data_IF_859351508794
#
_entry.id   IF_859351508794
#
_cell.length_a   1.000
_cell.length_b   1.000
_cell.length_c   1.000
_cell.angle_alpha   90.00
_cell.angle_beta   90.00
_cell.angle_gamma   90.00
#
_symmetry.space_group_name_H-M   'P 1'
#
loop_
_entity.id
_entity.type
_entity.pdbx_description
1 polymer ?
#
# COMPACT_ATOMS: atom_id res chain seq x y z
N UNK A 1 21.90 -8.03 -3.56
CA UNK A 1 23.54 -7.66 -4.50
C UNK A 1 22.83 -8.59 -6.40
N UNK A 2 22.57 -7.54 -7.23
CA UNK A 2 22.35 -7.99 -8.68
C UNK A 2 24.09 -7.39 -9.24
N UNK A 3 24.43 -8.47 -9.80
CA UNK A 3 25.10 -8.50 -10.81
C UNK A 3 26.92 -8.50 -10.20
N UNK A 4 27.20 -9.16 -9.21
CA UNK A 4 28.75 -9.01 -8.51
C UNK A 4 29.27 -10.37 -8.86
N UNK A 5 29.25 -10.61 -9.94
CA UNK A 5 30.41 -11.97 -10.62
C UNK A 5 30.25 -12.19 -12.19
N UNK A 6 29.01 -11.96 -12.93
CA UNK A 6 29.07 -11.85 -14.08
C UNK A 6 29.44 -10.49 -15.25
N UNK A 7 29.25 -9.43 -14.24
CA UNK A 7 29.81 -8.17 -14.82
C UNK A 7 29.23 -7.79 -16.39
N UNK A 8 28.23 -8.74 -16.85
CA UNK A 8 27.56 -8.47 -18.31
C UNK A 8 26.28 -8.91 -18.14
N UNK A 9 25.54 -8.01 -19.10
CA UNK A 9 24.10 -7.89 -19.26
C UNK A 9 23.69 -8.98 -20.63
N UNK A 10 22.98 -9.58 -20.27
CA UNK A 10 22.61 -10.58 -21.03
C UNK A 10 20.82 -10.57 -21.46
N UNK A 11 20.47 -10.50 -22.82
CA UNK A 11 19.10 -10.26 -23.29
C UNK A 11 18.70 -11.98 -23.29
N UNK A 12 17.18 -12.11 -22.76
CA UNK A 12 17.09 -13.31 -23.00
C UNK A 12 16.13 -13.32 -23.80
N UNK A 13 15.90 -14.48 -24.47
CA UNK A 13 14.93 -14.48 -25.22
C UNK A 13 14.10 -15.72 -24.66
N UNK A 14 12.74 -15.45 -24.04
CA UNK A 14 12.05 -15.76 -22.53
C UNK A 14 11.28 -17.20 -22.87
N UNK A 15 10.55 -17.11 -24.26
CA UNK A 15 9.90 -18.34 -24.88
C UNK A 15 10.98 -18.96 -25.31
N UNK A 16 12.42 -18.83 -26.23
CA UNK A 16 13.11 -19.71 -26.39
C UNK A 16 14.21 -20.12 -24.84
N UNK A 17 13.66 -19.60 -23.96
CA UNK A 17 15.24 -19.96 -22.96
C UNK A 17 16.43 -20.13 -22.73
N UNK A 18 16.63 -18.69 -24.22
CA UNK A 18 17.86 -18.73 -24.59
C UNK A 18 18.76 -17.25 -24.54
N UNK A 19 20.03 -16.49 -24.32
CA UNK A 19 20.69 -15.76 -24.59
C UNK A 19 20.51 -15.39 -26.02
N UNK A 20 19.94 -14.18 -26.44
CA UNK A 20 19.83 -13.69 -27.82
C UNK A 20 21.05 -13.09 -27.74
N UNK A 21 21.52 -12.17 -26.92
CA UNK A 21 22.48 -10.80 -27.68
C UNK A 21 23.19 -10.32 -25.89
N UNK A 22 24.12 -9.95 -26.07
CA UNK A 22 25.11 -9.27 -24.95
C UNK A 22 24.94 -7.65 -25.05
N UNK A 23 24.69 -6.69 -24.27
CA UNK A 23 24.61 -5.62 -24.11
C UNK A 23 26.07 -5.41 -23.52
N UNK A 24 26.80 -4.52 -24.90
CA UNK A 24 27.77 -3.83 -24.52
C UNK A 24 28.18 -2.73 -23.40
N UNK A 25 28.61 -2.19 -22.47
CA UNK A 25 28.99 -1.46 -21.93
C UNK A 25 30.24 -0.86 -21.47
N UNK A 26 30.84 0.32 -21.07
CA UNK A 26 31.71 1.02 -21.43
C UNK A 26 32.58 0.87 -19.54
N UNK A 27 31.87 -0.23 -18.88
CA UNK A 27 32.46 -0.56 -17.11
C UNK A 27 32.71 -1.65 -17.10
N UNK A 28 33.41 -1.84 -16.27
CA UNK A 28 34.44 -3.45 -15.51
C UNK A 28 33.50 -3.84 -14.95
N UNK A 29 32.72 -2.92 -13.94
CA UNK A 29 31.94 -3.72 -13.10
C UNK A 29 30.17 -3.07 -13.44
N UNK A 30 29.64 -3.71 -13.68
CA UNK A 30 28.17 -3.20 -13.81
C UNK A 30 27.59 -3.36 -12.69
N UNK A 31 26.85 -2.95 -11.89
CA UNK A 31 26.17 -2.96 -10.65
C UNK A 31 24.47 -2.77 -10.32
N UNK A 32 23.92 -2.19 -11.61
CA UNK A 32 22.45 -2.05 -11.81
C UNK A 32 22.33 -1.44 -12.65
N UNK A 33 20.96 -2.03 -13.40
CA UNK A 33 20.74 -1.50 -14.70
C UNK A 33 18.94 -1.25 -14.36
N UNK A 34 18.42 -0.12 -15.10
CA UNK A 34 17.34 0.83 -15.23
C UNK A 34 16.39 0.85 -16.79
N UNK A 35 15.85 0.36 -17.38
CA UNK A 35 15.10 0.95 -18.22
C UNK A 35 14.50 1.75 -18.35
N UNK A 36 14.28 2.86 -19.01
CA UNK A 36 13.39 3.99 -19.09
C UNK A 36 12.22 3.56 -19.27
N UNK A 37 11.10 4.47 -18.82
CA UNK A 37 9.59 4.46 -18.77
C UNK A 37 8.79 3.68 -20.61
N UNK A 38 9.64 4.63 -21.50
CA UNK A 38 9.19 4.42 -23.18
C UNK A 38 9.92 3.28 -23.67
N UNK A 39 10.99 2.34 -22.74
CA UNK A 39 11.77 1.39 -22.77
C UNK A 39 12.86 1.05 -24.26
N UNK A 40 12.58 2.71 -24.62
CA UNK A 40 13.84 2.74 -25.76
C UNK A 40 14.87 2.91 -25.10
N UNK A 41 15.44 3.00 -23.77
CA UNK A 41 16.75 3.20 -23.06
C UNK A 41 17.05 2.22 -22.01
N UNK A 42 18.38 1.79 -22.19
CA UNK A 42 18.63 1.48 -20.68
C UNK A 42 19.24 2.26 -19.85
N UNK A 43 19.57 2.68 -18.95
CA UNK A 43 21.12 3.13 -18.31
C UNK A 43 21.17 1.96 -17.25
N UNK A 44 23.01 1.99 -17.41
CA UNK A 44 23.41 0.75 -16.49
C UNK A 44 24.29 1.66 -15.74
N UNK A 45 24.91 2.13 -14.36
CA UNK A 45 25.13 2.14 -13.75
C UNK A 45 26.41 1.28 -12.83
N UNK A 46 27.55 1.68 -12.46
CA UNK A 46 28.62 0.86 -12.38
C UNK A 46 29.75 1.59 -12.43
N UNK A 47 31.25 0.74 -12.35
CA UNK A 47 32.91 1.51 -12.84
C UNK A 47 33.20 1.72 -13.35
N UNK A 48 33.46 2.60 -13.57
CA UNK A 48 34.41 3.09 -15.16
C UNK A 48 36.27 2.18 -15.21
N UNK A 49 36.65 1.98 -15.65
CA UNK A 49 38.22 1.85 -15.23
C UNK A 49 38.79 2.51 -14.98
N UNK A 50 39.28 3.53 -14.18
CA UNK A 50 38.91 4.50 -13.39
C UNK A 50 39.12 4.25 -12.01
N UNK A 51 37.79 3.75 -12.29
CA UNK A 51 37.30 3.44 -10.40
C UNK A 51 36.24 4.24 -10.09
N UNK A 52 36.01 5.07 -11.11
CA UNK A 52 35.13 6.44 -11.13
C UNK A 52 33.67 5.54 -11.44
N UNK A 53 32.28 5.95 -10.38
CA UNK A 53 31.21 5.40 -10.58
C UNK A 53 30.84 6.03 -12.06
N UNK A 54 30.27 5.53 -12.65
CA UNK A 54 29.68 6.44 -14.45
C UNK A 54 28.32 5.65 -14.45
N UNK A 55 27.50 6.36 -15.68
CA UNK A 55 26.07 6.22 -16.12
C UNK A 55 26.65 6.12 -17.73
N UNK A 56 25.97 4.38 -18.07
CA UNK A 56 25.66 4.64 -19.87
C UNK A 56 24.13 4.60 -20.08
N UNK A 57 23.83 5.52 -21.10
CA UNK A 57 22.91 5.19 -22.12
C UNK A 57 22.58 4.66 -23.11
N UNK A 58 22.26 3.62 -23.53
CA UNK A 58 21.94 2.18 -24.09
C UNK A 58 20.70 2.38 -24.76
N UNK A 59 20.97 2.85 -26.29
CA UNK A 59 19.68 2.55 -27.15
C UNK A 59 19.32 1.00 -27.20
N UNK A 60 17.94 0.57 -26.58
CA UNK A 60 17.78 -0.83 -26.65
C UNK A 60 17.58 -1.56 -27.91
N UNK A 61 17.20 -1.06 -28.78
CA UNK A 61 16.97 -1.23 -30.10
C UNK A 61 17.91 -1.76 -31.08
N UNK A 62 18.82 -0.71 -30.96
CA UNK A 62 20.38 -0.76 -31.47
C UNK A 62 21.62 -1.70 -30.72
N UNK A 63 21.45 -1.19 -29.37
CA UNK A 63 22.50 -2.09 -28.59
C UNK A 63 23.49 -1.30 -28.73
N UNK A 64 23.37 0.16 -28.83
CA UNK A 64 24.31 1.12 -28.90
C UNK A 64 24.22 2.14 -27.78
N UNK A 65 25.39 2.23 -27.21
CA UNK A 65 25.66 3.37 -26.16
C UNK A 65 25.63 5.00 -26.84
N UNK A 66 24.89 5.40 -26.22
CA UNK A 66 24.31 6.83 -26.60
C UNK A 66 25.14 7.84 -26.00
N UNK A 67 25.50 7.91 -24.61
CA UNK A 67 26.83 8.65 -23.91
C UNK A 67 26.85 8.10 -22.82
N UNK A 68 27.52 8.07 -21.94
CA UNK A 68 28.53 8.01 -20.78
C UNK A 68 28.86 9.41 -19.83
N UNK A 69 28.08 8.99 -18.68
CA UNK A 69 28.18 10.01 -17.84
C UNK A 69 28.89 9.28 -16.39
N UNK A 70 30.34 10.77 -15.94
CA UNK A 70 31.01 9.93 -15.04
C UNK A 70 30.48 10.70 -13.81
N UNK A 71 30.07 9.83 -12.38
CA UNK A 71 29.41 10.46 -11.08
C UNK A 71 30.97 11.37 -10.78
N UNK A 72 30.78 12.26 -9.78
CA UNK A 72 31.65 13.45 -9.52
C UNK A 72 32.66 12.92 -8.41
N UNK A 73 31.61 12.24 -7.62
CA UNK A 73 32.87 11.54 -6.87
C UNK A 73 34.16 9.98 -7.26
N UNK A 74 34.99 10.72 -6.75
CA UNK A 74 36.42 9.49 -6.90
C UNK A 74 35.72 8.88 -5.62
N UNK A 75 36.32 7.53 -6.39
CA UNK A 75 36.01 6.47 -6.28
C UNK A 75 34.60 6.08 -5.24
N UNK A 76 33.64 7.04 -5.83
CA UNK A 76 31.76 6.24 -5.99
C UNK A 76 31.74 4.94 -6.03
N UNK A 77 31.44 3.95 -5.27
CA UNK A 77 30.71 3.12 -5.61
C UNK A 77 28.84 3.35 -5.80
N UNK A 78 28.41 3.61 -6.92
CA UNK A 78 27.03 3.89 -7.21
C UNK A 78 26.02 2.16 -6.68
N UNK A 79 25.17 3.04 -5.93
CA UNK A 79 24.40 1.51 -4.99
C UNK A 79 23.28 1.30 -6.37
N UNK A 80 22.70 2.33 -6.49
CA UNK A 80 21.19 2.23 -7.33
C UNK A 80 20.70 2.98 -8.29
N UNK A 81 19.63 3.49 -8.85
CA UNK A 81 19.52 4.34 -10.20
C UNK A 81 17.86 3.95 -10.14
N UNK A 82 17.16 5.72 -9.79
CA UNK A 82 16.09 5.48 -10.36
C UNK A 82 15.58 7.07 -11.23
N UNK A 83 14.96 6.66 -11.98
CA UNK A 83 14.81 7.05 -14.07
C UNK A 83 13.36 7.94 -13.73
N UNK A 84 13.16 9.08 -13.82
CA UNK A 84 12.15 10.17 -13.85
C UNK A 84 12.28 10.64 -15.33
N UNK A 85 11.21 10.91 -16.37
CA UNK A 85 10.96 11.85 -17.87
C UNK A 85 10.48 12.78 -17.42
N UNK A 86 11.27 14.26 -17.00
CA UNK A 86 10.95 15.52 -17.01
C UNK A 86 9.79 15.63 -18.92
N UNK A 87 8.65 15.47 -18.19
CA UNK A 87 7.66 16.80 -19.39
C UNK A 87 8.31 17.98 -19.31
N UNK A 88 8.66 18.50 -20.14
CA UNK A 88 9.09 20.05 -20.63
C UNK A 88 7.54 19.98 -20.57
N UNK A 89 6.67 20.88 -19.74
CA UNK A 89 5.72 21.67 -20.27
C UNK A 89 6.08 23.23 -21.00
N UNK A 90 4.64 22.65 -21.86
CA UNK A 90 4.86 24.20 -22.94
C UNK A 90 5.43 25.24 -22.14
N UNK A 91 6.00 26.08 -22.23
CA UNK A 91 5.94 27.60 -21.40
C UNK A 91 4.75 28.32 -21.57
N UNK A 92 4.21 28.59 -20.46
CA UNK A 92 2.90 29.04 -20.43
C UNK A 92 2.51 30.62 -20.97
N UNK A 93 1.54 30.11 -22.17
CA UNK A 93 0.94 31.49 -22.83
C UNK A 93 -0.27 30.86 -23.57
N UNK A 94 -1.41 30.92 -22.80
CA UNK A 94 -2.82 30.59 -23.51
C UNK A 94 -3.23 29.42 -22.87
N UNK A 95 -4.47 29.17 -22.27
CA UNK A 95 -5.60 28.82 -21.57
C UNK A 95 -5.33 27.13 -21.93
N UNK A 96 -6.04 27.07 -20.72
CA UNK A 96 -6.96 25.54 -20.41
C UNK A 96 -7.09 24.72 -21.45
N UNK A 97 -6.56 24.31 -22.36
CA UNK A 97 -6.85 23.02 -22.69
C UNK A 97 -6.79 21.70 -21.81
N UNK A 98 -7.48 21.63 -20.91
CA UNK A 98 -7.41 20.12 -20.60
C UNK A 98 -7.15 18.97 -22.07
N UNK A 99 -5.89 19.01 -22.29
CA UNK A 99 -5.23 18.00 -23.27
C UNK A 99 -5.77 16.97 -22.67
N UNK A 100 -6.84 16.19 -23.00
CA UNK A 100 -6.74 15.03 -23.33
C UNK A 100 -5.44 13.93 -22.84
N UNK A 101 -5.64 13.17 -21.73
CA UNK A 101 -4.73 11.76 -21.89
C UNK A 101 -5.46 10.89 -22.68
N UNK A 102 -6.26 10.71 -22.96
CA UNK A 102 -7.35 9.67 -24.50
C UNK A 102 -5.94 9.59 -25.45
N UNK A 103 -5.06 10.37 -26.18
CA UNK A 103 -4.41 10.09 -27.02
C UNK A 103 -3.29 9.15 -27.05
N UNK A 104 -2.27 9.40 -25.95
CA UNK A 104 -1.27 8.43 -25.91
C UNK A 104 -1.67 7.19 -25.11
N UNK A 105 -2.96 7.22 -24.66
CA UNK A 105 -3.37 5.22 -24.62
C UNK A 105 -3.80 4.71 -25.56
N UNK A 106 -3.60 5.22 -26.98
CA UNK A 106 -3.92 4.17 -28.17
C UNK A 106 -3.17 3.38 -28.25
N UNK A 107 -2.19 3.02 -27.54
CA UNK A 107 -1.02 2.31 -28.09
C UNK A 107 -0.21 1.29 -27.43
N UNK A 108 -1.01 1.37 -26.12
CA UNK A 108 -0.73 -0.15 -24.96
C UNK A 108 -1.82 -1.15 -24.88
N UNK A 109 -2.01 -2.05 -25.29
CA UNK A 109 -2.39 -3.06 -24.83
C UNK A 109 -2.54 -3.07 -23.50
N UNK A 110 -3.67 -2.41 -22.62
CA UNK A 110 -3.91 -2.83 -21.33
C UNK A 110 -4.95 -1.94 -21.04
N UNK A 111 -5.64 -2.60 -19.69
CA UNK A 111 -6.60 -2.09 -19.03
C UNK A 111 -6.08 -1.12 -17.77
N UNK A 112 -6.80 -0.14 -18.03
CA UNK A 112 -6.56 1.08 -16.85
C UNK A 112 -8.09 0.88 -16.03
N UNK A 113 -7.29 0.52 -14.81
CA UNK A 113 -8.57 0.41 -13.34
C UNK A 113 -8.41 1.63 -12.53
N UNK A 114 -9.50 2.12 -11.90
CA UNK A 114 -9.94 2.87 -10.81
C UNK A 114 -9.45 2.32 -9.59
N UNK A 115 -8.84 2.53 -8.62
CA UNK A 115 -8.60 1.71 -7.17
C UNK A 115 -8.05 2.55 -6.40
N UNK A 116 -8.38 1.72 -5.25
CA UNK A 116 -7.74 2.80 -3.75
C UNK A 116 -6.59 2.74 -3.16
N UNK A 117 -5.89 3.27 -3.67
CA UNK A 117 -4.43 3.27 -3.25
C UNK A 117 -4.27 3.77 -1.24
N UNK A 118 -3.94 2.30 -0.59
CA UNK A 118 -3.40 2.99 0.80
C UNK A 118 -2.21 3.99 0.64
N UNK A 119 -2.21 5.17 1.38
CA UNK A 119 -0.89 6.07 1.07
C UNK A 119 -0.07 5.51 2.49
N UNK A 120 -1.08 6.16 3.29
CA UNK A 120 -0.60 5.64 4.70
C UNK A 120 -1.36 4.71 6.35
N UNK A 121 -0.77 4.05 6.80
CA UNK A 121 -1.60 3.58 7.65
C UNK A 121 -0.81 3.62 9.19
N UNK A 122 -1.73 4.11 9.90
CA UNK A 122 -1.43 4.64 11.37
C UNK A 122 -2.43 3.19 11.79
N UNK A 123 -1.33 2.74 13.48
CA UNK A 123 -1.76 1.91 13.81
C UNK A 123 -1.51 1.68 15.56
N UNK A 124 -2.24 2.03 16.60
CA UNK A 124 -2.93 1.81 17.71
C UNK A 124 -3.34 0.96 18.31
N UNK A 125 -2.73 0.51 19.47
CA UNK A 125 -3.35 -0.29 20.57
C UNK A 125 -3.62 0.28 22.06
N UNK A 126 -4.77 0.34 21.91
CA UNK A 126 -5.08 0.95 23.30
C UNK A 126 -5.99 -0.16 24.07
N UNK A 127 -5.64 0.29 25.67
CA UNK A 127 -6.29 -0.64 26.54
C UNK A 127 -7.03 0.22 27.31
N UNK A 128 -8.33 -0.28 27.76
CA UNK A 128 -9.10 0.07 28.54
C UNK A 128 -9.38 -0.75 29.74
N UNK A 129 -8.86 -0.42 30.83
CA UNK A 129 -8.75 -0.93 32.19
C UNK A 129 -10.25 -0.46 32.95
N UNK A 130 -10.70 -1.67 33.07
CA UNK A 130 -11.79 -1.28 33.98
C UNK A 130 -13.22 -0.63 33.77
N UNK A 131 -13.32 -1.21 32.32
CA UNK A 131 -14.49 -1.07 31.87
C UNK A 131 -15.85 -1.24 32.88
N UNK A 132 -16.55 0.18 33.33
CA UNK A 132 -17.63 -0.25 34.65
C UNK A 132 -19.06 -0.21 34.04
N UNK A 133 -20.20 -1.19 33.90
CA UNK A 133 -21.88 -0.85 33.37
C UNK A 133 -22.31 -1.34 34.59
N UNK A 134 -23.57 -0.43 34.57
CA UNK A 134 -24.82 -0.82 35.29
C UNK A 134 -25.21 -1.94 34.42
N UNK A 135 -25.55 -2.84 35.48
CA UNK A 135 -26.62 -3.82 34.19
C UNK A 135 -28.05 -3.38 34.73
N UNK A 136 -29.20 -3.20 33.96
CA UNK A 136 -30.69 -2.92 34.12
C UNK A 136 -31.20 -4.09 35.34
N UNK A 137 -30.99 -4.87 36.12
CA UNK A 137 -31.54 -5.92 36.48
C UNK A 137 -32.64 -5.27 37.72
N UNK A 138 -34.09 -5.02 37.12
CA UNK A 138 -35.21 -4.77 37.85
C UNK A 138 -35.14 -5.69 39.36
N UNK A 139 -34.00 -5.75 40.44
CA UNK A 139 -34.58 -6.46 41.38
C UNK A 139 -33.71 -7.47 42.04
N UNK A 140 -33.31 -8.05 41.12
CA UNK A 140 -32.78 -9.48 41.01
C UNK A 140 -31.36 -9.47 40.73
N UNK A 141 -30.16 -10.46 41.40
CA UNK A 141 -28.98 -11.19 40.91
C UNK A 141 -29.18 -11.49 39.58
N UNK A 142 -27.95 -10.88 39.03
CA UNK A 142 -27.62 -11.51 37.54
C UNK A 142 -26.69 -12.68 37.95
N UNK A 143 -27.20 -14.13 37.26
CA UNK A 143 -26.63 -15.09 37.73
C UNK A 143 -25.15 -15.36 35.98
N UNK A 144 -25.53 -14.69 34.55
CA UNK A 144 -24.84 -15.17 34.31
C UNK A 144 -24.53 -13.82 33.08
N UNK A 145 -23.38 -14.04 32.88
CA UNK A 145 -23.27 -13.38 31.57
C UNK A 145 -22.61 -14.12 30.09
N UNK A 146 -23.89 -14.22 29.36
CA UNK A 146 -23.46 -15.03 27.98
C UNK A 146 -22.60 -14.57 27.08
N UNK A 147 -23.21 -13.60 26.72
CA UNK A 147 -21.84 -13.04 25.34
C UNK A 147 -21.72 -11.51 25.81
N UNK A 148 -20.42 -11.00 25.43
CA UNK A 148 -20.12 -9.45 25.16
C UNK A 148 -19.97 -9.44 23.22
N UNK A 149 -20.26 -8.77 22.91
CA UNK A 149 -20.05 -8.44 21.35
C UNK A 149 -19.66 -6.66 21.18
N UNK A 150 -18.61 -6.62 20.80
CA UNK A 150 -18.06 -5.70 20.31
C UNK A 150 -18.30 -5.08 18.75
N UNK A 151 -18.76 -3.89 18.41
CA UNK A 151 -18.70 -3.36 16.85
C UNK A 151 -17.71 -2.79 16.49
N UNK A 152 -17.50 -2.50 15.16
CA UNK A 152 -16.33 -1.51 14.76
C UNK A 152 -16.51 0.00 15.63
N UNK A 153 -16.07 0.31 15.56
CA UNK A 153 -15.52 2.29 16.09
C UNK A 153 -16.08 2.83 14.86
N UNK A 154 -16.87 3.91 16.11
CA UNK A 154 -17.56 4.79 14.82
C UNK A 154 -16.63 6.15 15.40
N UNK A 155 -16.42 7.15 14.16
CA UNK A 155 -15.88 8.75 14.25
C UNK A 155 -17.11 9.53 14.66
N UNK A 156 -16.97 10.00 15.92
CA UNK A 156 -17.36 11.67 16.12
C UNK A 156 -17.14 12.55 15.06
N UNK A 157 -17.42 12.55 13.89
CA UNK A 157 -17.04 13.76 12.57
C UNK A 157 -16.73 14.54 13.00
N UNK A 158 -17.77 15.44 14.12
CA UNK A 158 -17.55 16.97 14.43
C UNK A 158 -16.14 17.07 15.41
N UNK A 159 -15.51 16.28 16.03
CA UNK A 159 -14.47 16.27 16.60
C UNK A 159 -13.28 16.26 15.49
N UNK A 160 -13.01 15.69 14.42
CA UNK A 160 -12.00 15.28 13.12
C UNK A 160 -11.36 16.77 13.12
N UNK A 161 -10.31 17.17 13.31
CA UNK A 161 -9.42 17.70 13.15
C UNK A 161 -8.19 17.21 12.57
N UNK A 162 -7.62 18.00 11.18
CA UNK A 162 -6.30 17.88 10.96
C UNK A 162 -5.26 18.53 11.17
N UNK A 163 -4.26 18.56 11.12
CA UNK A 163 -3.11 19.35 11.47
C UNK A 163 -1.75 19.15 10.52
N UNK A 164 -1.33 20.02 9.92
CA UNK A 164 0.02 20.02 9.29
C UNK A 164 0.97 19.84 10.55
N UNK A 165 1.89 19.25 10.31
CA UNK A 165 3.60 19.15 11.07
C UNK A 165 4.45 20.00 10.61
N UNK A 166 4.25 20.97 11.28
CA UNK A 166 5.31 22.63 11.24
C UNK A 166 6.23 21.85 10.09
N UNK A 167 7.15 21.03 10.54
CA UNK A 167 8.31 20.41 9.81
C UNK A 167 8.49 19.22 9.29
N UNK A 168 7.36 18.85 9.01
CA UNK A 168 7.27 17.69 7.44
C UNK A 168 6.12 17.81 7.56
N UNK A 169 6.02 18.70 6.11
CA UNK A 169 4.83 19.22 4.90
C UNK A 169 3.88 17.89 4.64
N UNK A 170 4.87 16.73 4.04
CA UNK A 170 4.38 15.70 3.86
C UNK A 170 3.56 14.91 5.07
N UNK A 171 3.86 15.37 6.09
CA UNK A 171 2.76 14.20 7.51
C UNK A 171 1.78 15.58 7.73
N UNK A 172 0.97 14.14 8.28
CA UNK A 172 -0.50 15.10 9.18
C UNK A 172 -0.71 14.52 10.28
N UNK A 173 -1.28 15.29 11.58
CA UNK A 173 -1.95 14.16 12.37
C UNK A 173 -3.63 14.20 12.24
N UNK A 174 -4.39 13.40 11.74
CA UNK A 174 -5.35 13.87 11.96
C UNK A 174 -6.03 13.24 13.52
N UNK A 175 -6.52 13.99 13.97
CA UNK A 175 -7.24 13.80 15.69
C UNK A 175 -8.67 13.88 15.42
N UNK A 176 -9.28 12.97 16.34
CA UNK A 176 -10.47 12.28 16.14
C UNK A 176 -11.20 11.84 17.83
N UNK A 177 -12.00 12.11 18.17
CA UNK A 177 -12.88 11.05 18.85
C UNK A 177 -13.35 10.00 18.39
N UNK A 178 -13.57 8.69 18.65
CA UNK A 178 -14.43 7.50 18.68
C UNK A 178 -14.87 6.96 19.52
N UNK A 179 -16.10 6.09 19.36
CA UNK A 179 -17.14 5.25 20.51
C UNK A 179 -16.51 3.41 19.78
N UNK A 180 -16.85 3.08 20.83
CA UNK A 180 -16.89 1.43 20.37
C UNK A 180 -18.37 1.04 21.10
N UNK A 181 -19.44 0.68 20.04
CA UNK A 181 -20.49 0.28 20.51
C UNK A 181 -20.56 -1.53 21.14
N UNK A 182 -21.43 -1.62 21.80
CA UNK A 182 -21.14 -2.74 22.16
C UNK A 182 -22.55 -3.15 23.36
N UNK A 183 -23.09 -4.62 23.07
CA UNK A 183 -24.08 -5.26 23.43
C UNK A 183 -23.42 -6.33 24.65
N UNK A 184 -24.32 -6.85 25.58
CA UNK A 184 -24.16 -7.46 26.73
C UNK A 184 -24.97 -7.95 27.24
N UNK A 185 -25.35 -9.44 26.72
CA UNK A 185 -26.26 -10.50 26.66
C UNK A 185 -26.28 -11.32 28.25
N UNK A 186 -27.49 -11.13 28.97
CA UNK A 186 -27.23 -11.56 30.22
C UNK A 186 -28.71 -12.36 30.83
N UNK A 187 -28.49 -13.26 31.69
CA UNK A 187 -29.51 -14.03 32.35
C UNK A 187 -29.67 -13.65 34.07
N UNK A 188 -30.87 -13.34 34.60
CA UNK A 188 -31.28 -13.39 35.68
C UNK A 188 -31.03 -14.94 36.60
N UNK A 189 -31.43 -14.48 38.04
CA UNK A 189 -31.79 -16.15 38.78
C UNK A 189 -33.16 -16.37 38.01
N UNK A 190 -34.37 -16.44 37.28
CA UNK A 190 -35.47 -16.55 36.92
C UNK A 190 -34.96 -17.12 35.19
N UNK A 191 -33.70 -16.48 34.70
CA UNK A 191 -33.27 -17.56 33.34
C UNK A 191 -33.63 -16.45 32.49
N UNK A 192 -33.85 -15.31 32.26
CA UNK A 192 -34.88 -14.33 31.76
C UNK A 192 -33.74 -13.30 31.29
N UNK A 193 -33.66 -13.51 29.83
CA UNK A 193 -32.82 -12.76 28.91
C UNK A 193 -32.57 -11.18 28.74
N UNK A 194 -31.92 -10.61 29.17
CA UNK A 194 -31.56 -9.07 28.86
C UNK A 194 -30.07 -8.62 28.28
N UNK A 195 -30.39 -7.70 27.41
CA UNK A 195 -29.68 -6.52 26.43
C UNK A 195 -29.47 -5.20 27.42
N UNK A 196 -28.04 -5.21 27.71
CA UNK A 196 -27.54 -4.01 27.46
C UNK A 196 -26.94 -3.42 26.41
N UNK A 197 -27.00 -2.17 25.87
CA UNK A 197 -26.40 -1.17 24.98
C UNK A 197 -25.41 -0.28 25.43
N UNK A 198 -24.29 -0.04 25.56
CA UNK A 198 -23.58 1.10 25.55
C UNK A 198 -22.14 1.34 24.74
N UNK A 199 -21.29 1.94 25.47
CA UNK A 199 -20.52 2.46 23.81
C UNK A 199 -18.80 2.45 25.31
N UNK A 200 -17.53 2.43 24.37
CA UNK A 200 -16.41 2.46 24.85
C UNK A 200 -16.14 4.42 24.20
N UNK A 201 -15.59 5.70 24.72
CA UNK A 201 -15.49 6.68 24.27
C UNK A 201 -13.79 6.25 24.23
N UNK A 202 -13.16 7.09 23.41
CA UNK A 202 -11.53 7.40 23.17
C UNK A 202 -11.41 8.26 22.34
N UNK A 203 -9.87 8.59 22.39
CA UNK A 203 -9.07 9.71 21.70
C UNK A 203 -8.13 9.48 20.63
N UNK A 204 -7.80 9.20 19.43
CA UNK A 204 -7.28 8.96 18.78
C UNK A 204 -6.24 10.44 17.81
N UNK A 205 -4.92 10.02 18.18
CA UNK A 205 -4.18 10.86 17.51
C UNK A 205 -3.01 10.21 16.24
N UNK A 206 -3.41 10.12 15.15
CA UNK A 206 -3.01 9.16 14.46
C UNK A 206 -1.79 10.58 13.26
N UNK A 207 -0.62 9.98 12.79
CA UNK A 207 0.57 10.70 12.13
C UNK A 207 0.44 9.70 10.83
N UNK A 208 0.02 10.31 9.89
CA UNK A 208 -0.24 9.67 8.52
C UNK A 208 0.89 10.29 7.76
N UNK A 209 1.53 9.86 6.85
CA UNK A 209 2.49 10.17 5.60
C UNK A 209 0.91 10.81 4.18
N UNK A 210 0.92 11.95 4.10
CA UNK A 210 0.08 12.42 2.91
C UNK A 210 0.72 13.48 1.92
N UNK A 211 1.69 12.90 1.18
CA UNK A 211 2.43 13.68 -0.06
C UNK A 211 1.19 14.71 -0.60
N UNK A 212 2.15 16.06 -0.94
CA UNK A 212 1.51 16.73 -1.44
C UNK A 212 0.68 16.92 -2.83
N UNK A 213 1.09 16.16 -3.74
CA UNK A 213 0.23 15.41 -4.91
C UNK A 213 -1.18 14.98 -4.51
N UNK A 214 -0.97 14.15 -3.62
CA UNK A 214 -2.31 13.19 -3.12
C UNK A 214 -3.36 14.52 -2.62
N UNK A 215 -3.28 15.45 -1.63
CA UNK A 215 -3.87 16.46 -1.33
C UNK A 215 -4.81 16.84 -2.69
N UNK A 216 -4.16 17.29 -3.82
CA UNK A 216 -5.03 17.65 -4.80
C UNK A 216 -6.23 16.42 -5.49
N UNK A 217 -5.94 14.90 -5.04
CA UNK A 217 -6.34 14.14 -5.58
C UNK A 217 -8.09 14.07 -4.34
N UNK A 218 -7.53 14.35 -3.38
CA UNK A 218 -9.03 14.35 -2.00
C UNK A 218 -8.26 12.93 -1.60
N UNK A 219 -7.85 13.55 -0.14
CA UNK A 219 -7.40 12.11 0.47
C UNK A 219 -8.38 11.85 1.36
N UNK A 220 -8.87 9.99 1.12
CA UNK A 220 -10.20 10.07 2.05
C UNK A 220 -9.34 9.31 3.50
N UNK A 221 -10.30 9.35 4.49
CA UNK A 221 -9.19 8.76 5.93
C UNK A 221 -10.43 7.60 5.75
N UNK A 222 -10.07 6.34 6.31
CA UNK A 222 -10.61 5.72 6.68
C UNK A 222 -10.47 4.69 7.96
N UNK A 223 -11.12 4.44 8.97
CA UNK A 223 -10.55 3.99 10.49
C UNK A 223 -11.83 2.98 10.35
N UNK A 224 -10.73 1.79 10.85
CA UNK A 224 -10.99 0.51 11.31
C UNK A 224 -10.93 0.06 13.16
N UNK A 225 -11.44 -0.38 13.19
CA UNK A 225 -11.01 -1.26 15.08
C UNK A 225 -11.30 -2.45 14.96
N UNK A 226 -10.43 -3.30 15.82
CA UNK A 226 -10.68 -4.37 16.27
C UNK A 226 -10.59 -4.95 18.21
N UNK A 227 -11.51 -5.01 18.61
CA UNK A 227 -11.79 -5.10 19.92
C UNK A 227 -12.29 -6.51 20.38
N UNK A 228 -11.17 -6.76 21.67
CA UNK A 228 -11.47 -8.12 22.51
C UNK A 228 -11.26 -7.66 23.99
N UNK A 229 -11.98 -8.61 24.64
CA UNK A 229 -11.83 -8.76 25.94
C UNK A 229 -10.50 -8.97 26.24
N UNK A 230 -10.04 -8.58 27.99
CA UNK A 230 -8.64 -9.12 28.05
C UNK A 230 -8.82 -9.45 29.82
N UNK A 231 -9.83 -9.20 30.10
CA UNK A 231 -10.28 -9.91 31.12
C UNK A 231 -11.27 -10.70 31.36
N UNK A 232 -11.47 -11.35 32.18
CA UNK A 232 -13.35 -12.19 32.61
C UNK A 232 -14.29 -11.14 33.06
N UNK A 233 -15.17 -10.80 32.36
CA UNK A 233 -16.18 -9.98 33.17
C UNK A 233 -16.93 -10.72 34.75
N UNK A 234 -16.52 -9.80 35.69
CA UNK A 234 -16.91 -9.87 37.03
C UNK A 234 -18.33 -8.93 37.27
N UNK A 235 -19.17 -9.70 38.03
CA UNK A 235 -20.01 -8.28 38.78
C UNK A 235 -19.67 -7.89 40.22
N UNK A 236 -19.80 -7.00 40.05
CA UNK A 236 -19.29 -6.14 41.67
C UNK A 236 -20.43 -5.47 41.89
N UNK A 237 -20.92 -5.24 42.95
CA UNK A 237 -22.07 -4.36 43.36
C UNK A 237 -22.89 -3.88 42.54
N UNK A 238 -23.86 -4.77 41.57
CA UNK A 238 -24.71 -4.62 40.34
C UNK A 238 -23.52 -4.20 38.68
N UNK A 239 -22.54 -3.47 39.08
CA UNK A 239 -21.64 -3.45 37.96
C UNK A 239 -20.82 -4.51 37.30
N UNK A 240 -21.40 -4.64 36.12
CA UNK A 240 -20.29 -5.40 35.01
C UNK A 240 -18.95 -4.88 34.95
N UNK A 241 -18.22 -5.57 35.19
CA UNK A 241 -16.63 -4.33 35.00
C UNK A 241 -15.98 -5.87 34.51
N UNK A 242 -14.85 -5.68 33.17
CA UNK A 242 -13.99 -5.68 32.17
C UNK A 242 -12.80 -4.81 31.51
N UNK A 243 -11.86 -5.29 31.24
CA UNK A 243 -10.94 -4.78 30.29
C UNK A 243 -10.61 -4.86 28.90
N UNK A 244 -10.49 -4.50 28.07
CA UNK A 244 -10.91 -4.65 26.67
C UNK A 244 -9.07 -3.91 26.26
N UNK A 245 -8.74 -4.63 25.17
CA UNK A 245 -8.04 -4.15 23.89
C UNK A 245 -8.65 -3.70 22.80
N UNK A 246 -8.39 -2.53 22.47
CA UNK A 246 -8.70 -2.35 20.85
C UNK A 246 -7.39 -2.31 20.35
N UNK A 247 -7.52 -2.10 18.95
CA UNK A 247 -6.49 -2.12 18.29
C UNK A 247 -7.44 -1.40 17.10
N UNK A 248 -6.53 0.39 16.79
CA UNK A 248 -7.23 1.02 15.77
C UNK A 248 -6.30 1.20 14.85
N UNK A 249 -7.05 1.05 13.41
CA UNK A 249 -5.99 1.68 11.89
C UNK A 249 -6.82 2.48 11.45
N UNK A 250 -6.25 3.45 11.22
CA UNK A 250 -6.32 4.88 10.58
C UNK A 250 -5.50 4.83 9.64
N UNK A 251 -6.60 5.12 7.96
CA UNK A 251 -5.69 4.86 6.40
C UNK A 251 -5.74 6.54 6.11
N UNK A 252 -5.20 6.96 5.46
CA UNK A 252 -5.32 7.69 4.23
C UNK A 252 -4.93 6.65 2.89
N UNK A 253 -6.55 7.35 2.06
CA UNK A 253 -6.59 6.34 0.77
C UNK A 253 -7.26 7.48 -0.17
N UNK A 254 -6.35 7.42 -1.56
CA UNK A 254 -6.73 8.31 -2.36
C UNK A 254 -7.11 7.17 -3.56
N UNK A 255 -7.88 7.85 -4.51
CA UNK A 255 -8.17 6.74 -5.93
C UNK A 255 -7.31 7.49 -6.76
N UNK A 256 -6.65 6.04 -7.19
CA UNK A 256 -5.56 6.42 -8.33
C UNK A 256 -6.05 5.03 -9.95
N UNK A 257 -5.45 5.90 -10.75
CA UNK A 257 -5.55 5.14 -12.10
C UNK A 257 -4.35 4.19 -12.24
N UNK A 258 -4.06 2.91 -12.41
CA UNK A 258 -3.56 2.03 -12.42
C UNK A 258 -3.75 1.12 -13.68
N UNK A 259 -2.58 1.32 -14.91
CA UNK A 259 -2.53 0.41 -15.48
C UNK A 259 -2.00 -0.51 -15.59
N UNK A 260 -3.42 -1.72 -16.36
CA UNK A 260 -2.55 -2.73 -15.92
C UNK A 260 -2.47 -3.16 -17.41
N UNK A 261 -1.41 -4.00 -17.79
CA UNK A 261 -0.88 -4.11 -19.06
C UNK A 261 -1.49 -5.57 -19.22
N UNK A 262 -1.81 -5.39 -20.69
CA UNK A 262 -2.50 -6.78 -20.94
C UNK A 262 -0.97 -7.41 -21.10
N UNK A 263 -1.07 -9.09 -20.60
CA UNK A 263 -0.10 -9.78 -21.02
C UNK A 263 -0.29 -10.59 -22.43
N UNK A 264 -0.36 -10.03 -23.94
CA UNK A 264 -0.43 -11.07 -24.95
C UNK A 264 0.16 -12.59 -24.85
N UNK A 265 -0.85 -13.43 -24.80
CA UNK A 265 -0.77 -14.93 -24.78
C UNK A 265 -0.26 -15.54 -23.41
N UNK A 266 -0.66 -15.97 -22.71
CA UNK A 266 -0.42 -17.46 -22.08
C UNK A 266 -1.49 -17.94 -23.52
N UNK A 267 -1.37 -19.05 -24.01
CA UNK A 267 -1.85 -19.91 -24.58
C UNK A 267 -2.31 -21.04 -23.62
N UNK A 268 -3.72 -20.65 -23.11
CA UNK A 268 -4.72 -21.54 -22.66
C UNK A 268 -5.12 -22.59 -23.08
N UNK A 269 -4.73 -23.03 -24.65
CA UNK A 269 -5.10 -24.00 -25.49
C UNK A 269 -4.15 -24.88 -25.39
N UNK A 270 -2.84 -24.55 -24.97
CA UNK A 270 -2.16 -26.11 -24.73
C UNK A 270 -2.46 -27.22 -23.63
N UNK A 271 -3.29 -26.83 -22.94
CA UNK A 271 -3.74 -27.23 -21.47
C UNK A 271 -5.07 -28.28 -21.39
N UNK A 272 -5.61 -27.52 -22.97
CA UNK A 272 -6.80 -28.69 -22.78
C UNK A 272 -7.03 -29.78 -24.00
N UNK A 273 -5.69 -29.45 -24.98
CA UNK A 273 -5.71 -30.90 -25.90
C UNK A 273 -4.46 -31.72 -25.32
N UNK A 274 -4.20 -32.02 -23.97
CA UNK A 274 -3.72 -33.20 -23.50
C UNK A 274 -4.46 -34.42 -23.22
N UNK A 275 -5.64 -34.17 -22.57
CA UNK A 275 -6.34 -35.32 -21.96
C UNK A 275 -6.95 -36.03 -22.88
N UNK A 276 -7.36 -35.65 -24.53
CA UNK A 276 -7.87 -36.51 -25.33
C UNK A 276 -7.46 -36.73 -26.32
N UNK A 277 -6.58 -36.95 -26.03
CA UNK A 277 -5.37 -37.93 -27.19
C UNK A 277 -5.20 -40.02 -26.66
N UNK A 278 -5.48 -39.98 -25.47
CA UNK A 278 -4.86 -40.81 -25.14
C UNK A 278 -5.83 -42.36 -25.20
N UNK A 279 -7.05 -42.18 -25.76
CA UNK A 279 -8.85 -42.91 -25.68
C UNK A 279 -8.79 -43.19 -27.18
N UNK A 280 -8.28 -43.33 -27.91
CA UNK A 280 -8.01 -43.62 -29.51
C UNK A 280 -6.80 -43.57 -30.17
N UNK A 281 -6.24 -45.53 -29.24
CA UNK A 281 -5.96 -46.60 -30.65
C UNK A 281 -6.19 -48.04 -30.31
N UNK A 282 -6.88 -48.80 -30.99
CA UNK A 282 -7.59 -50.27 -31.22
C UNK A 282 -7.08 -50.86 -30.24
#
# INVERSE_FOLDING_TARGET
MANDGLHRIEVIDILKRKCIANITTTMQKVKRLRLSPDKKILLVIGQNIEGKGAINRIDVSGNVILDTFDLEKKNGIPYDIGVAIQRRLPKKEEALSVIDSEDNLKKENGTTILAKKVLSTYQEKIIFQEVSIKLTSEEQGIINIEEIRFKKCEIINETRNREIIDNRKEYSMLKYNFYIPYYIWYKDEHGRKYVDEGKIEGIQNATLYIPAYAEQQGVEFVVNSFTKLTSNPEIIDNDLKFSVSVLISTRAIVDELVFIPFFKNCDVQACENRELSKDSVL
#
